data_IF_475210748867
#
_entry.id   IF_475210748867
#
_cell.length_a   1.000
_cell.length_b   1.000
_cell.length_c   1.000
_cell.angle_alpha   90.00
_cell.angle_beta   90.00
_cell.angle_gamma   90.00
#
_symmetry.space_group_name_H-M   'P 1'
#
loop_
_entity.id
_entity.type
_entity.pdbx_description
1 polymer ?
#
# COMPACT_ATOMS: atom_id res chain seq x y z
N UNK A 1 8.16 22.03 16.16
CA UNK A 1 7.93 21.50 14.80
C UNK A 1 7.37 19.93 14.99
N UNK A 2 5.98 19.44 15.24
CA UNK A 2 5.53 18.08 15.45
C UNK A 2 5.88 17.45 14.25
N UNK A 3 5.91 15.91 14.53
CA UNK A 3 6.37 15.03 13.40
C UNK A 3 5.36 14.59 12.93
N UNK A 4 5.06 15.26 11.45
CA UNK A 4 3.65 14.67 10.35
C UNK A 4 3.61 12.94 10.59
N UNK A 5 4.00 12.11 11.23
CA UNK A 5 4.42 10.65 11.41
C UNK A 5 3.26 10.01 11.17
N UNK A 6 2.82 8.75 10.07
CA UNK A 6 2.12 8.04 10.46
C UNK A 6 0.82 7.79 9.90
N UNK A 7 0.28 8.47 8.38
CA UNK A 7 -0.80 8.30 7.51
C UNK A 7 -0.02 6.54 6.98
N UNK A 8 -1.48 5.78 7.08
CA UNK A 8 -1.06 4.35 6.82
C UNK A 8 -2.12 3.62 6.95
N UNK A 9 -2.08 2.29 6.48
CA UNK A 9 -3.21 1.12 7.05
C UNK A 9 -2.28 0.13 7.15
N UNK A 10 -3.09 -0.61 8.65
CA UNK A 10 -3.04 -2.30 8.90
C UNK A 10 -3.67 -3.07 9.08
N UNK A 11 -3.66 -3.51 8.22
CA UNK A 11 -5.15 -4.85 7.81
C UNK A 11 -5.02 -5.98 7.42
N UNK A 12 -6.19 -6.69 7.05
CA UNK A 12 -6.26 -7.09 5.68
C UNK A 12 -6.35 -6.33 4.55
N UNK A 13 -6.49 -7.06 3.56
CA UNK A 13 -6.49 -6.18 2.39
C UNK A 13 -6.57 -7.49 1.06
N UNK A 14 -7.27 -7.16 -0.05
CA UNK A 14 -7.72 -8.11 -1.31
C UNK A 14 -6.34 -7.56 -2.29
N UNK A 15 -5.92 -8.67 -2.95
CA UNK A 15 -4.72 -7.90 -3.95
C UNK A 15 -5.02 -8.81 -4.98
N UNK A 16 -5.22 -7.82 -6.29
CA UNK A 16 -5.61 -8.87 -7.15
C UNK A 16 -4.29 -8.14 -8.27
N UNK A 17 -3.92 -9.60 -9.00
CA UNK A 17 -2.53 -9.49 -9.92
C UNK A 17 -3.17 -10.50 -11.05
N UNK A 18 -2.58 -10.22 -12.06
CA UNK A 18 -3.11 -10.92 -13.78
C UNK A 18 -5.04 -11.48 -13.48
N UNK A 19 -5.90 -10.28 -12.74
CA UNK A 19 -6.92 -10.72 -12.71
C UNK A 19 -7.09 -11.86 -11.33
N UNK A 20 -6.38 -12.58 -10.89
CA UNK A 20 -6.37 -13.40 -9.43
C UNK A 20 -6.37 -12.47 -8.35
N UNK A 21 -7.47 -12.94 -7.39
CA UNK A 21 -7.48 -11.75 -6.57
C UNK A 21 -6.74 -12.88 -4.92
N UNK A 22 -6.32 -12.22 -4.00
CA UNK A 22 -5.62 -12.80 -2.89
C UNK A 22 -5.73 -12.18 -2.22
N UNK A 23 -6.08 -12.74 -1.17
CA UNK A 23 -6.16 -12.12 0.44
C UNK A 23 -5.29 -12.14 1.04
N UNK A 24 -4.35 -10.78 1.66
CA UNK A 24 -3.50 -11.10 2.04
C UNK A 24 -3.52 -9.76 3.15
N UNK A 25 -2.56 -9.60 4.33
CA UNK A 25 -2.13 -8.88 5.25
C UNK A 25 -1.70 -7.96 5.06
N UNK A 26 -1.50 -6.83 4.74
CA UNK A 26 -0.76 -5.65 4.61
C UNK A 26 -0.17 -4.34 5.48
N UNK A 27 1.22 -3.62 5.49
CA UNK A 27 1.14 -2.24 6.39
C UNK A 27 1.52 -1.45 5.14
N UNK A 28 0.73 -0.61 5.29
CA UNK A 28 0.73 0.50 4.00
C UNK A 28 0.97 1.87 4.98
N UNK A 29 1.85 2.89 3.95
CA UNK A 29 2.58 4.04 5.04
C UNK A 29 2.24 4.84 3.38
N UNK A 30 2.21 5.98 3.71
CA UNK A 30 1.88 7.24 2.53
C UNK A 30 2.57 8.18 2.98
N UNK A 31 2.84 9.14 2.65
CA UNK A 31 3.04 10.68 2.45
C UNK A 31 3.01 11.58 1.15
N UNK A 32 3.04 12.92 1.52
CA UNK A 32 2.37 13.87 0.21
C UNK A 32 3.73 14.53 0.22
N UNK A 33 3.96 14.10 -1.38
CA UNK A 33 5.25 15.13 -2.06
C UNK A 33 5.01 16.59 -2.39
N UNK A 34 5.48 17.25 -1.70
CA UNK A 34 5.00 18.71 -1.95
C UNK A 34 5.73 19.05 -3.23
N UNK A 35 6.64 18.46 -3.88
CA UNK A 35 7.56 18.77 -5.22
C UNK A 35 6.71 18.34 -6.19
N UNK A 36 6.05 17.43 -6.68
CA UNK A 36 5.36 17.36 -7.41
C UNK A 36 3.71 17.33 -7.22
N UNK A 37 3.55 17.37 -5.87
CA UNK A 37 1.88 16.85 -5.90
C UNK A 37 1.32 15.69 -6.09
N UNK A 38 2.24 14.89 -5.44
CA UNK A 38 1.36 13.43 -5.83
C UNK A 38 1.77 12.72 -4.08
N UNK A 39 0.72 12.44 -3.83
CA UNK A 39 0.61 11.33 -2.86
C UNK A 39 0.88 9.93 -3.33
N UNK A 40 2.24 9.36 -2.35
CA UNK A 40 3.27 8.52 -2.73
C UNK A 40 2.70 7.95 -1.58
N UNK A 41 2.57 6.04 -1.87
CA UNK A 41 2.54 5.43 -0.84
C UNK A 41 3.36 4.34 -1.02
N UNK A 42 3.37 3.66 -0.39
CA UNK A 42 4.65 2.45 0.07
C UNK A 42 4.10 1.49 1.06
N UNK A 43 3.60 -0.16 0.66
CA UNK A 43 3.61 -0.97 2.01
C UNK A 43 4.22 -2.44 1.63
N UNK A 44 4.18 -3.21 2.70
CA UNK A 44 4.66 -4.48 2.80
C UNK A 44 3.53 -5.52 2.75
N UNK A 45 3.37 -6.64 1.93
CA UNK A 45 2.70 -7.81 2.38
C UNK A 45 3.32 -8.55 3.03
N UNK A 46 2.81 -9.21 4.12
CA UNK A 46 3.47 -10.39 5.15
C UNK A 46 3.52 -11.76 3.85
N UNK A 47 4.67 -11.95 4.56
CA UNK A 47 5.32 -13.40 3.74
C UNK A 47 3.75 -14.39 3.47
N UNK A 48 3.02 -14.63 2.04
CA UNK A 48 2.27 -15.37 1.57
C UNK A 48 2.87 -16.39 0.34
N UNK A 49 2.56 -17.07 0.33
CA UNK A 49 3.07 -19.06 -0.39
C UNK A 49 2.51 -18.80 -1.46
N UNK A 50 1.09 -18.04 -1.39
CA UNK A 50 0.28 -18.03 -2.94
C UNK A 50 0.72 -16.39 -4.00
N UNK A 51 1.08 -15.85 -2.71
CA UNK A 51 1.46 -14.80 -3.67
C UNK A 51 3.13 -14.82 -4.23
N UNK A 52 3.58 -15.92 -3.35
CA UNK A 52 4.96 -15.88 -3.89
C UNK A 52 4.73 -17.14 -5.40
N UNK A 53 4.01 -17.61 -5.57
CA UNK A 53 3.38 -18.64 -6.76
C UNK A 53 3.25 -17.69 -7.59
N UNK A 54 1.97 -17.04 -7.33
CA UNK A 54 1.55 -15.93 -8.68
C UNK A 54 2.88 -15.00 -8.99
N UNK A 55 3.66 -14.34 -8.30
CA UNK A 55 4.40 -13.58 -8.59
C UNK A 55 5.81 -13.93 -9.29
N UNK A 56 5.86 -14.99 -8.72
CA UNK A 56 7.12 -16.14 -9.11
C UNK A 56 8.12 -15.60 -8.93
N UNK A 57 8.72 -14.33 -8.05
CA UNK A 57 9.93 -13.50 -7.83
C UNK A 57 9.85 -12.08 -8.40
N UNK A 58 8.94 -11.76 -9.35
CA UNK A 58 9.26 -10.86 -9.98
C UNK A 58 8.20 -9.81 -10.31
N UNK A 59 8.55 -8.89 -10.47
CA UNK A 59 8.13 -7.22 -10.33
C UNK A 59 6.24 -7.71 -11.25
N UNK A 60 5.32 -7.14 -10.85
CA UNK A 60 3.99 -7.45 -11.85
C UNK A 60 3.36 -5.85 -10.87
N UNK A 61 2.27 -5.23 -11.85
CA UNK A 61 0.82 -4.13 -11.62
C UNK A 61 -0.14 -5.12 -10.91
N UNK A 62 -0.54 -4.68 -10.04
CA UNK A 62 -1.59 -4.75 -9.15
C UNK A 62 -3.05 -3.70 -9.17
N UNK A 63 -3.94 -4.37 -8.12
CA UNK A 63 -4.45 -3.50 -7.43
C UNK A 63 -4.67 -4.07 -6.19
N UNK A 64 -4.75 -2.87 -5.13
CA UNK A 64 -4.55 -3.42 -3.67
C UNK A 64 -6.10 -2.32 -3.52
N UNK A 65 -7.07 -3.65 -2.69
CA UNK A 65 -8.35 -3.49 -2.17
C UNK A 65 -8.28 -3.42 -0.81
N UNK A 66 -8.42 -2.63 -0.26
CA UNK A 66 -8.63 -2.67 1.51
C UNK A 66 -10.30 -2.07 1.61
N UNK A 67 -10.78 -2.57 3.14
CA UNK A 67 -11.95 -1.97 3.03
C UNK A 67 -12.60 -0.60 3.31
N UNK A 68 -11.27 0.11 3.05
CA UNK A 68 -11.20 2.01 2.60
C UNK A 68 -11.38 2.58 1.29
N UNK A 69 -11.01 1.56 0.33
CA UNK A 69 -10.88 1.88 -1.09
C UNK A 69 -9.65 1.17 -1.59
N UNK A 70 -9.53 1.35 -3.19
CA UNK A 70 -9.22 0.61 -3.87
C UNK A 70 -8.12 1.58 -4.95
N UNK A 71 -6.99 1.39 -5.07
CA UNK A 71 -6.12 1.54 -5.31
C UNK A 71 -4.76 0.81 -6.17
N UNK A 72 -4.03 0.85 -7.05
CA UNK A 72 -3.51 0.73 -8.47
C UNK A 72 -1.93 0.83 -7.39
N UNK A 73 -1.42 -0.52 -7.73
CA UNK A 73 0.17 -0.42 -6.86
C UNK A 73 1.01 -1.48 -8.08
N UNK A 74 2.12 -1.44 -7.56
CA UNK A 74 3.29 -2.50 -8.45
C UNK A 74 3.95 -3.33 -6.83
N UNK A 75 3.39 -4.78 -7.37
CA UNK A 75 4.34 -5.64 -6.55
C UNK A 75 5.99 -5.63 -7.14
N UNK A 76 6.77 -5.31 -6.26
CA UNK A 76 8.39 -5.34 -6.56
C UNK A 76 8.50 -7.07 -5.81
N UNK A 77 9.87 -6.75 -6.39
CA UNK A 77 10.37 -8.21 -5.63
C UNK A 77 10.34 -8.74 -4.42
N UNK A 78 10.30 -9.99 -3.89
CA UNK A 78 10.54 -10.27 -2.29
C UNK A 78 11.71 -10.05 -1.75
N UNK A 79 11.94 -9.24 -0.93
CA UNK A 79 13.31 -9.38 0.20
C UNK A 79 13.91 -10.55 0.26
N UNK A 80 14.81 -10.79 0.99
CA UNK A 80 15.37 -11.95 1.81
C UNK A 80 14.73 -12.85 2.33
N UNK A 81 13.09 -12.54 2.92
CA UNK A 81 12.36 -13.03 3.57
C UNK A 81 10.84 -13.36 3.36
N UNK A 82 11.43 -12.97 2.12
CA UNK A 82 10.05 -13.16 1.37
C UNK A 82 9.14 -12.67 1.44
N UNK A 83 8.81 -11.51 1.74
CA UNK A 83 8.24 -10.32 1.87
C UNK A 83 8.26 -9.37 0.81
N UNK A 84 7.03 -9.53 -0.08
CA UNK A 84 6.85 -8.63 -1.43
C UNK A 84 6.50 -6.88 -0.94
N UNK A 85 6.83 -6.31 -1.60
CA UNK A 85 6.82 -4.60 -1.40
C UNK A 85 5.87 -3.81 -2.84
N UNK A 86 5.13 -3.37 -1.73
CA UNK A 86 4.10 -2.49 -2.64
C UNK A 86 4.26 -1.42 -3.01
N UNK A 87 4.39 -0.51 -4.50
CA UNK A 87 4.64 0.71 -4.37
C UNK A 87 3.28 1.68 -5.20
N UNK A 88 2.59 2.64 -4.60
CA UNK A 88 1.52 2.92 -5.60
C UNK A 88 1.80 4.72 -5.48
N UNK A 89 0.78 5.06 -6.47
CA UNK A 89 1.42 6.40 -6.76
C UNK A 89 -0.50 6.78 -6.71
N UNK A 90 -0.66 8.12 -6.30
CA UNK A 90 -2.06 8.76 -6.32
C UNK A 90 -2.73 8.01 -5.11
N UNK A 91 -4.14 8.44 -5.02
CA UNK A 91 -4.98 8.19 -4.09
C UNK A 91 -4.78 6.86 -3.41
N UNK A 92 -4.07 6.44 -2.08
CA UNK A 92 -4.23 5.35 -1.35
C UNK A 92 -5.21 4.93 -1.04
N UNK A 93 -5.67 3.64 -1.15
CA UNK A 93 -6.35 2.88 -0.74
C UNK A 93 -7.00 2.49 0.78
N UNK A 94 -6.69 3.61 1.46
CA UNK A 94 -6.80 4.11 3.06
C UNK A 94 -7.24 5.22 3.24
N UNK A 95 -8.00 5.78 4.00
CA UNK A 95 -8.76 7.26 4.20
C UNK A 95 -7.38 8.26 4.57
N UNK A 96 -6.84 8.91 3.91
CA UNK A 96 -6.18 10.22 4.30
C UNK A 96 -6.88 11.34 4.45
N UNK A 97 -6.50 11.96 6.02
CA UNK A 97 -7.09 13.30 6.31
C UNK A 97 -6.97 14.32 5.00
N UNK A 98 -7.88 14.92 4.44
CA UNK A 98 -8.15 15.43 3.13
C UNK A 98 -8.18 17.24 4.11
N UNK A 99 -7.95 17.54 5.22
CA UNK A 99 -7.80 18.77 5.45
C UNK A 99 -7.03 18.71 6.86
N UNK A 100 -5.92 19.82 6.83
CA UNK A 100 -5.27 20.09 7.60
C UNK A 100 -6.03 20.57 8.95
N UNK A 101 -7.09 21.12 8.97
CA UNK A 101 -8.23 21.18 9.52
C UNK A 101 -8.43 20.65 10.88
N UNK A 102 -8.11 18.48 10.68
CA UNK A 102 -8.42 17.53 11.47
C UNK A 102 -7.50 17.55 12.08
N UNK A 103 -5.94 18.28 11.82
CA UNK A 103 -4.86 17.49 12.39
C UNK A 103 -4.83 18.35 14.71
N UNK A 104 -6.29 19.23 14.49
CA UNK A 104 -6.08 20.34 15.08
C UNK A 104 -6.97 20.14 16.26
N UNK A 105 -7.53 18.81 16.76
CA UNK A 105 -8.41 18.40 17.68
C UNK A 105 -7.90 17.54 18.41
N UNK A 106 -7.35 17.42 19.47
CA UNK A 106 -7.21 17.07 20.84
C UNK A 106 -6.43 18.10 22.02
#
# INVERSE_FOLDING_TARGET
MPVDGEDGYRGPATLVVDGTELAVEVELRGHFQPIDGYYRWYGRITRDERLHTLLGGRKKPGELRTPEGEARCEVSDPDPWGRYRLLGTSTPPFTVPKTLAELASE
#
